data_IF_554493843658
#
_entry.id   IF_554493843658
#
_cell.length_a   1.000
_cell.length_b   1.000
_cell.length_c   1.000
_cell.angle_alpha   90.00
_cell.angle_beta   90.00
_cell.angle_gamma   90.00
#
_symmetry.space_group_name_H-M   'P 1'
#
loop_
_entity.id
_entity.type
_entity.pdbx_description
1 polymer ?
#
# COMPACT_ATOMS: atom_id res chain seq x y z
N UNK A 1 28.01 -8.87 -56.23
CA UNK A 1 26.91 -9.33 -55.21
C UNK A 1 27.31 -8.75 -53.74
N UNK A 2 26.17 -7.39 -53.78
CA UNK A 2 26.47 -6.76 -52.45
C UNK A 2 25.77 -7.46 -51.20
N UNK A 3 25.98 -7.72 -50.32
CA UNK A 3 25.06 -8.27 -48.98
C UNK A 3 25.72 -7.06 -48.51
N UNK A 4 24.41 -6.65 -48.35
CA UNK A 4 24.37 -5.68 -47.02
C UNK A 4 23.42 -6.56 -45.61
N UNK A 5 24.94 -6.31 -44.70
CA UNK A 5 24.72 -6.54 -43.14
C UNK A 5 23.96 -5.19 -42.58
N UNK A 6 22.72 -5.01 -41.60
CA UNK A 6 21.81 -4.31 -41.40
C UNK A 6 22.13 -4.89 -39.90
N UNK A 7 22.84 -3.80 -38.62
CA UNK A 7 22.82 -4.26 -37.27
C UNK A 7 21.55 -4.16 -36.86
N UNK A 8 21.47 -5.44 -36.41
CA UNK A 8 20.19 -5.26 -35.52
C UNK A 8 20.52 -4.50 -34.15
N UNK A 9 19.33 -3.80 -33.77
CA UNK A 9 19.81 -2.71 -32.40
C UNK A 9 19.03 -4.25 -31.82
N UNK A 10 20.10 -4.26 -30.67
CA UNK A 10 19.73 -4.74 -29.76
C UNK A 10 19.31 -3.79 -28.18
N UNK A 11 18.05 -3.59 -28.58
CA UNK A 11 17.07 -3.17 -27.33
C UNK A 11 17.53 -3.47 -26.19
N UNK A 12 18.46 -3.03 -25.43
CA UNK A 12 18.43 -3.15 -24.18
C UNK A 12 17.35 -2.80 -23.34
N UNK A 13 16.74 -3.92 -22.95
CA UNK A 13 15.14 -3.64 -21.69
C UNK A 13 15.98 -3.50 -20.67
N UNK A 14 15.66 -1.73 -20.33
CA UNK A 14 16.03 -1.33 -18.90
C UNK A 14 15.47 -2.35 -17.87
N UNK A 15 16.41 -3.12 -17.84
CA UNK A 15 15.90 -4.64 -16.33
C UNK A 15 15.94 -3.17 -15.25
N UNK A 16 14.59 -2.92 -14.40
CA UNK A 16 14.40 -2.46 -13.44
C UNK A 16 15.36 -3.22 -12.44
N UNK A 17 16.27 -2.86 -11.60
CA UNK A 17 17.00 -3.22 -10.34
C UNK A 17 17.03 -2.11 -9.57
N UNK A 18 17.32 -3.49 -8.24
CA UNK A 18 17.67 -2.54 -6.85
C UNK A 18 18.11 -3.09 -6.27
N UNK A 19 19.33 -2.83 -4.67
CA UNK A 19 19.62 -3.08 -4.40
C UNK A 19 19.12 -3.65 -2.78
N UNK A 20 18.98 -4.60 -2.15
CA UNK A 20 18.43 -5.17 -0.78
C UNK A 20 19.53 -5.50 -0.10
N UNK A 21 19.60 -4.47 1.44
CA UNK A 21 20.23 -4.80 2.16
C UNK A 21 19.05 -5.80 3.32
N UNK A 22 19.79 -6.80 3.69
CA UNK A 22 18.83 -7.04 4.97
C UNK A 22 19.41 -7.41 6.43
N UNK A 23 18.50 -7.54 6.99
CA UNK A 23 19.16 -7.70 8.23
C UNK A 23 18.02 -8.59 9.04
N UNK A 24 18.32 -9.87 9.64
CA UNK A 24 17.96 -11.16 9.89
C UNK A 24 17.27 -11.79 8.93
N UNK A 25 16.58 -12.88 8.44
CA UNK A 25 16.12 -14.01 7.53
C UNK A 25 15.23 -13.73 6.41
N UNK A 26 15.91 -13.39 5.27
CA UNK A 26 15.20 -12.32 4.00
C UNK A 26 15.06 -13.85 3.29
N UNK A 27 14.13 -14.08 2.59
CA UNK A 27 14.20 -14.98 1.70
C UNK A 27 13.60 -14.18 0.02
N UNK A 28 14.42 -14.39 -1.59
CA UNK A 28 14.02 -14.18 -2.51
C UNK A 28 13.94 -15.09 -3.17
N UNK A 29 12.80 -15.46 -3.64
CA UNK A 29 11.72 -16.83 -4.24
C UNK A 29 11.96 -17.78 -4.04
N UNK A 30 11.62 -17.39 -2.67
CA UNK A 30 12.02 -18.72 -1.39
C UNK A 30 13.30 -19.01 -0.95
N UNK A 31 13.94 -18.46 -1.72
CA UNK A 31 15.80 -18.86 -1.02
C UNK A 31 16.14 -17.94 -0.48
N UNK A 32 16.81 -18.23 0.97
CA UNK A 32 17.56 -17.73 1.72
C UNK A 32 18.67 -16.46 1.04
N UNK A 33 18.82 -14.99 1.23
CA UNK A 33 19.99 -14.31 0.47
C UNK A 33 20.73 -14.25 1.29
N UNK A 34 22.22 -13.29 0.69
CA UNK A 34 22.76 -12.98 1.96
C UNK A 34 22.61 -11.54 2.13
N UNK A 35 23.18 -11.10 3.70
CA UNK A 35 22.87 -9.29 4.28
C UNK A 35 23.09 -8.01 2.69
N UNK A 36 23.45 -8.20 1.72
CA UNK A 36 23.30 -7.31 0.32
C UNK A 36 23.31 -8.62 -0.92
N UNK A 37 22.32 -7.81 -1.61
CA UNK A 37 21.45 -8.84 -2.74
C UNK A 37 21.48 -7.62 -4.15
N UNK A 38 21.84 -8.11 -5.45
CA UNK A 38 20.54 -7.14 -6.35
C UNK A 38 19.43 -7.84 -6.57
N UNK A 39 18.60 -7.04 -6.80
CA UNK A 39 17.08 -7.98 -7.04
C UNK A 39 16.66 -7.40 -8.59
N UNK A 40 15.64 -7.67 -9.12
CA UNK A 40 15.29 -7.70 -10.43
C UNK A 40 13.99 -7.80 -10.28
N UNK A 41 13.54 -7.16 -11.26
CA UNK A 41 11.60 -7.15 -11.24
C UNK A 41 11.38 -8.55 -12.02
N UNK A 42 10.27 -8.87 -11.05
CA UNK A 42 9.50 -10.33 -10.76
C UNK A 42 10.08 -10.97 -9.48
N UNK A 43 10.90 -10.54 -8.64
CA UNK A 43 11.22 -11.18 -7.64
C UNK A 43 10.75 -11.23 -6.28
N UNK A 44 10.43 -12.26 -6.13
CA UNK A 44 9.61 -11.82 -4.48
C UNK A 44 10.40 -12.13 -3.46
N UNK A 45 10.09 -11.28 -2.51
CA UNK A 45 10.65 -10.44 -1.17
C UNK A 45 10.03 -11.67 -0.38
N UNK A 46 10.48 -11.91 0.87
CA UNK A 46 9.57 -12.42 1.89
C UNK A 46 10.73 -12.22 3.40
N UNK A 47 10.32 -11.54 4.09
CA UNK A 47 10.81 -11.13 5.41
C UNK A 47 9.73 -12.19 6.68
N UNK A 48 11.21 -12.66 7.45
CA UNK A 48 10.67 -13.92 8.50
C UNK A 48 10.52 -13.03 9.67
N UNK A 49 9.55 -13.31 10.60
CA UNK A 49 9.89 -12.80 12.00
C UNK A 49 11.10 -12.02 12.26
N UNK A 50 11.27 -10.94 13.12
CA UNK A 50 12.06 -10.25 13.49
C UNK A 50 13.28 -9.98 12.15
N UNK A 51 12.83 -9.88 11.36
CA UNK A 51 13.94 -9.84 10.22
C UNK A 51 13.12 -8.26 9.27
N UNK A 52 14.33 -7.54 8.56
CA UNK A 52 13.99 -6.49 7.70
C UNK A 52 14.84 -6.23 6.62
N UNK A 53 14.09 -5.87 5.55
CA UNK A 53 14.51 -5.82 4.39
C UNK A 53 14.56 -4.17 3.92
N UNK A 54 15.81 -3.46 3.78
CA UNK A 54 15.89 -2.37 2.70
C UNK A 54 16.49 -2.02 1.73
N UNK A 55 15.17 -2.23 0.50
CA UNK A 55 15.08 -1.88 -0.90
C UNK A 55 15.40 -0.57 -0.96
N UNK A 56 16.84 -0.56 -1.85
CA UNK A 56 17.44 0.88 -2.42
C UNK A 56 17.44 1.56 -3.82
N UNK A 57 16.31 1.90 -4.54
CA UNK A 57 16.36 1.99 -6.25
C UNK A 57 16.82 3.61 -5.91
N UNK A 58 17.07 4.29 -7.68
CA UNK A 58 17.21 5.62 -7.73
C UNK A 58 16.15 6.20 -7.30
N UNK A 59 16.79 7.32 -6.54
CA UNK A 59 15.80 7.70 -5.74
C UNK A 59 15.00 7.50 -4.82
N UNK A 60 14.80 6.48 -4.22
CA UNK A 60 13.84 5.79 -3.70
C UNK A 60 14.28 5.03 -2.39
N UNK A 61 14.13 4.54 -1.54
CA UNK A 61 14.24 3.90 -0.40
C UNK A 61 13.19 2.95 0.37
N UNK A 62 12.76 1.63 0.50
CA UNK A 62 11.76 0.73 0.71
C UNK A 62 12.23 0.05 2.08
N UNK A 63 11.68 0.20 3.13
CA UNK A 63 11.62 -0.67 4.38
C UNK A 63 10.44 -2.00 4.18
N UNK A 64 10.66 -2.95 4.16
CA UNK A 64 9.86 -4.07 4.12
C UNK A 64 9.73 -4.45 5.32
N UNK A 65 8.90 -4.81 6.43
CA UNK A 65 8.86 -4.77 7.92
C UNK A 65 9.19 -6.35 8.02
N UNK A 66 8.96 -6.90 9.23
CA UNK A 66 8.92 -8.31 9.56
C UNK A 66 7.57 -8.85 9.02
N UNK A 67 7.78 -10.03 8.57
CA UNK A 67 6.27 -10.77 8.29
C UNK A 67 5.51 -10.39 7.04
N UNK A 68 6.49 -10.12 5.98
CA UNK A 68 5.64 -8.85 4.98
C UNK A 68 6.45 -10.56 3.75
N UNK A 69 5.65 -10.47 2.99
CA UNK A 69 5.94 -10.94 1.19
C UNK A 69 5.17 -10.10 0.17
N UNK A 70 6.31 -9.25 -0.38
CA UNK A 70 6.26 -8.36 -1.10
C UNK A 70 7.01 -8.57 -2.67
N UNK A 71 6.52 -8.63 -3.70
CA UNK A 71 6.91 -9.00 -5.28
C UNK A 71 7.32 -7.25 -5.96
N UNK A 72 8.67 -7.30 -6.40
CA UNK A 72 9.69 -5.76 -6.40
C UNK A 72 9.27 -6.03 -8.48
N UNK A 73 8.37 -4.89 -8.77
CA UNK A 73 7.94 -4.97 -9.80
C UNK A 73 8.88 -3.41 -10.51
N UNK A 74 9.82 -3.19 -10.44
CA UNK A 74 10.60 -1.80 -11.12
C UNK A 74 10.59 -1.14 -10.00
N UNK A 75 9.25 0.29 -10.66
CA UNK A 75 8.77 1.30 -10.31
C UNK A 75 7.22 1.03 -9.15
N UNK A 76 7.14 -0.68 -9.44
CA UNK A 76 5.77 -0.80 -8.09
C UNK A 76 5.87 -2.10 -7.33
N UNK A 77 5.76 -1.84 -5.85
CA UNK A 77 6.08 -2.97 -5.29
C UNK A 77 4.43 -3.50 -4.91
N UNK A 78 4.27 -4.77 -5.00
CA UNK A 78 2.97 -5.28 -5.09
C UNK A 78 2.64 -6.43 -3.24
N UNK A 79 2.18 -5.60 -2.53
CA UNK A 79 2.53 -6.23 -1.02
C UNK A 79 1.19 -7.08 -1.41
N UNK A 80 1.48 -8.70 -0.76
CA UNK A 80 0.88 -9.87 -0.80
C UNK A 80 -0.06 -9.59 0.77
N UNK A 81 0.92 -9.44 1.69
CA UNK A 81 0.51 -9.52 2.88
C UNK A 81 1.70 -8.82 4.29
N UNK A 82 1.59 -7.87 4.83
CA UNK A 82 2.49 -7.45 5.89
C UNK A 82 2.80 -5.77 5.99
N UNK A 83 3.62 -5.11 5.77
CA UNK A 83 4.16 -3.68 6.04
C UNK A 83 5.27 -3.51 5.31
N UNK A 84 5.09 -2.17 3.80
CA UNK A 84 6.00 -1.24 3.71
C UNK A 84 6.06 -0.08 4.24
N UNK A 85 7.60 0.80 4.33
CA UNK A 85 7.71 1.88 4.77
C UNK A 85 8.42 2.76 3.18
N UNK A 86 7.79 3.57 2.50
CA UNK A 86 8.28 4.05 1.55
C UNK A 86 8.71 5.51 1.55
N UNK A 87 10.15 6.03 0.75
CA UNK A 87 10.70 7.27 0.93
C UNK A 87 10.85 6.98 -0.77
N UNK A 88 10.54 8.09 -1.28
CA UNK A 88 10.82 8.11 -3.00
C UNK A 88 10.36 9.75 -3.23
N UNK A 89 11.78 10.03 -4.60
CA UNK A 89 11.31 11.16 -5.18
C UNK A 89 11.23 10.88 -6.48
N UNK A 90 11.10 9.66 -6.73
CA UNK A 90 11.00 8.82 -8.29
C UNK A 90 9.83 8.27 -8.47
N UNK A 91 8.93 8.42 -7.61
CA UNK A 91 7.77 7.41 -7.90
C UNK A 91 7.61 6.42 -7.79
N UNK A 92 8.23 5.67 -6.68
CA UNK A 92 7.84 4.30 -6.62
C UNK A 92 6.61 4.08 -6.08
N UNK A 93 5.28 3.26 -6.66
CA UNK A 93 4.43 3.20 -6.19
C UNK A 93 4.04 1.82 -5.24
N UNK A 94 2.88 1.66 -4.29
CA UNK A 94 2.78 0.38 -4.02
C UNK A 94 1.31 0.19 -3.97
N UNK A 95 1.29 -1.74 -4.61
CA UNK A 95 0.15 -1.77 -5.07
C UNK A 95 -0.66 -3.00 -4.05
N UNK A 96 -1.21 -2.87 -3.67
CA UNK A 96 -2.05 -4.09 -2.72
C UNK A 96 -3.60 -4.77 -3.57
N UNK A 97 -3.71 -5.55 -3.87
CA UNK A 97 -4.41 -6.16 -4.86
C UNK A 97 -4.76 -5.43 -5.86
N UNK A 98 -6.34 -4.47 -5.63
CA UNK A 98 -6.67 -3.84 -6.83
C UNK A 98 -6.54 -2.05 -6.24
N UNK A 99 -5.90 -1.98 -5.53
CA UNK A 99 -5.20 -0.48 -4.74
C UNK A 99 -4.06 -0.38 -4.79
N UNK A 100 -3.80 0.97 -5.56
CA UNK A 100 -2.73 1.49 -5.71
C UNK A 100 -2.09 2.69 -5.17
N UNK A 101 -1.02 2.52 -4.02
CA UNK A 101 -0.88 4.09 -3.55
C UNK A 101 0.49 4.75 -4.42
N UNK A 102 -0.09 6.20 -4.69
CA UNK A 102 1.43 6.91 -5.84
C UNK A 102 1.11 8.01 -4.86
N UNK A 103 2.79 8.18 -5.05
CA UNK A 103 3.01 9.76 -4.52
C UNK A 103 2.42 10.55 -5.81
N UNK A 104 2.12 12.56 -5.76
CA UNK A 104 1.09 12.85 -6.22
C UNK A 104 2.59 13.99 -6.76
N UNK A 105 3.40 14.29 -6.18
CA UNK A 105 4.82 15.25 -7.05
C UNK A 105 6.26 13.93 -6.44
N UNK A 106 6.81 14.49 -7.29
CA UNK A 106 7.95 14.38 -7.50
C UNK A 106 8.99 14.64 -6.36
N UNK A 107 8.77 15.80 -5.20
CA UNK A 107 8.74 16.15 -3.99
C UNK A 107 9.26 14.33 -3.10
N UNK A 108 10.24 14.62 -2.34
CA UNK A 108 10.29 13.63 -1.26
C UNK A 108 9.52 13.30 -0.56
N UNK A 109 8.47 11.99 -1.00
CA UNK A 109 7.28 11.42 -0.41
C UNK A 109 7.85 10.17 0.52
N UNK A 110 6.87 10.24 1.63
CA UNK A 110 7.41 9.19 2.43
C UNK A 110 5.54 8.90 2.47
N UNK A 111 5.05 7.94 2.94
CA UNK A 111 3.98 6.77 2.79
C UNK A 111 4.50 5.22 3.67
N UNK A 112 3.56 4.68 4.33
CA UNK A 112 3.29 3.64 4.76
C UNK A 112 2.05 2.65 4.26
N UNK A 113 2.24 1.32 3.84
CA UNK A 113 0.96 0.53 3.77
C UNK A 113 1.02 -0.56 4.26
N UNK A 114 0.35 -1.23 5.15
CA UNK A 114 0.54 -2.18 5.65
C UNK A 114 -1.16 -2.73 4.93
N UNK A 115 -0.45 -3.96 4.74
CA UNK A 115 -2.08 -5.08 4.51
C UNK A 115 -2.27 -6.43 5.72
N UNK A 116 -2.59 -6.54 6.65
CA UNK A 116 -2.90 -7.36 7.71
C UNK A 116 -4.08 -8.30 8.09
N UNK A 117 -4.83 -9.14 7.73
CA UNK A 117 -5.72 -9.90 7.95
C UNK A 117 -6.88 -9.14 7.18
N UNK A 118 -6.56 -9.06 5.84
CA UNK A 118 -7.52 -8.26 4.83
C UNK A 118 -8.09 -6.81 4.84
N UNK A 119 -7.12 -6.11 5.70
CA UNK A 119 -7.27 -5.06 6.49
C UNK A 119 -6.08 -4.19 5.83
N UNK A 120 -6.00 -3.39 4.79
CA UNK A 120 -5.06 -2.18 4.41
C UNK A 120 -5.72 -0.91 4.77
N UNK A 121 -4.31 -0.78 6.01
CA UNK A 121 -3.50 0.87 6.57
C UNK A 121 -3.22 1.68 5.48
N UNK A 122 -3.05 2.71 5.37
CA UNK A 122 -2.66 3.72 4.38
C UNK A 122 -2.25 4.91 5.13
N UNK A 123 -0.75 5.33 5.17
CA UNK A 123 -0.42 6.41 5.62
C UNK A 123 0.64 7.65 5.56
N UNK A 124 -0.02 8.58 5.22
CA UNK A 124 0.90 10.18 4.02
C UNK A 124 1.56 10.03 5.34
N UNK A 125 2.96 10.01 5.29
CA UNK A 125 3.65 10.44 6.60
C UNK A 125 4.40 12.03 6.53
N UNK A 126 4.84 12.58 5.05
CA UNK A 126 5.25 13.14 4.28
C UNK A 126 4.90 13.81 2.82
N UNK A 127 4.53 14.81 2.35
CA UNK A 127 3.74 14.97 1.20
C UNK A 127 2.56 14.04 0.68
N UNK A 128 1.64 14.46 -0.10
CA UNK A 128 0.48 13.96 -0.48
C UNK A 128 0.52 12.88 -1.04
N UNK A 129 -0.13 11.66 -0.65
CA UNK A 129 -0.45 10.67 -1.76
C UNK A 129 -1.56 10.79 -2.63
N UNK A 130 -1.98 9.67 -3.35
CA UNK A 130 -3.19 9.70 -4.24
C UNK A 130 -3.14 7.90 -4.28
N UNK A 131 -4.59 7.51 -3.48
CA UNK A 131 -4.87 6.15 -3.76
C UNK A 131 -5.72 5.91 -5.04
N UNK A 132 -5.20 5.23 -5.74
CA UNK A 132 -6.12 4.80 -7.17
C UNK A 132 -7.02 3.08 -7.02
N UNK A 133 -7.85 3.19 -7.38
CA UNK A 133 -8.44 1.59 -7.45
C UNK A 133 -8.84 1.52 -8.61
N UNK A 134 -8.19 0.15 -9.04
CA UNK A 134 -8.08 -0.34 -10.38
C UNK A 134 -9.16 -1.37 -10.06
N UNK A 135 -10.51 -1.74 -11.06
CA UNK A 135 -11.12 -2.17 -10.92
C UNK A 135 -10.63 -3.68 -11.78
N UNK A 136 -11.06 -4.81 -11.44
CA UNK A 136 -10.46 -6.13 -11.72
C UNK A 136 -10.70 -6.15 -13.70
N UNK A 137 -9.18 -6.22 -14.27
CA UNK A 137 -9.59 -6.81 -15.57
C UNK A 137 -9.71 -7.56 -16.17
N UNK A 138 -11.05 -8.05 -15.65
CA UNK A 138 -11.66 -9.01 -15.97
C UNK A 138 -12.63 -9.10 -17.51
N UNK A 139 -12.62 -7.61 -18.30
CA UNK A 139 -13.43 -7.38 -18.82
C UNK A 139 -12.64 -6.30 -20.20
N UNK A 140 -11.88 -7.57 -20.92
CA UNK A 140 -11.50 -6.13 -22.00
C UNK A 140 -12.02 -4.79 -22.51
N UNK A 141 -13.03 -4.94 -22.65
CA UNK A 141 -13.97 -4.05 -23.29
C UNK A 141 -14.24 -2.73 -22.13
N UNK A 142 -13.85 -2.73 -21.44
CA UNK A 142 -14.08 -0.95 -20.77
C UNK A 142 -12.90 -0.72 -19.80
N UNK A 143 -11.42 -0.77 -20.47
CA UNK A 143 -10.40 0.23 -20.26
C UNK A 143 -9.90 1.35 -20.87
N UNK A 144 -11.26 1.67 -21.28
CA UNK A 144 -10.88 2.91 -22.43
C UNK A 144 -11.49 3.99 -21.41
N UNK A 145 -12.41 4.22 -20.39
CA UNK A 145 -12.98 5.17 -19.77
C UNK A 145 -13.32 4.84 -18.51
N UNK A 146 -12.57 3.91 -17.56
CA UNK A 146 -12.00 4.04 -16.07
C UNK A 146 -11.97 5.20 -15.55
N UNK A 147 -12.53 6.44 -15.36
CA UNK A 147 -12.02 7.70 -14.28
C UNK A 147 -11.24 7.04 -13.40
N UNK A 148 -10.47 7.20 -12.99
CA UNK A 148 -9.49 6.59 -11.83
C UNK A 148 -10.24 7.82 -10.82
N UNK A 149 -10.83 7.06 -10.00
CA UNK A 149 -10.88 8.01 -9.01
C UNK A 149 -10.23 7.85 -7.63
N UNK A 150 -9.50 8.60 -8.19
CA UNK A 150 -8.55 9.04 -6.87
C UNK A 150 -8.55 9.34 -6.00
N UNK A 151 -8.23 8.54 -4.55
CA UNK A 151 -8.59 9.35 -3.28
C UNK A 151 -7.41 10.06 -2.42
N UNK A 152 -6.89 11.39 -2.54
CA UNK A 152 -6.02 11.92 -2.21
C UNK A 152 -6.42 11.84 -0.68
N UNK A 153 -4.37 11.40 0.57
CA UNK A 153 -4.43 11.43 1.51
C UNK A 153 -3.60 12.94 1.27
N UNK A 154 -3.84 13.87 2.19
CA UNK A 154 -2.90 14.56 2.58
C UNK A 154 -1.63 14.41 3.69
N UNK A 155 -0.65 14.73 3.56
CA UNK A 155 0.47 14.59 4.49
C UNK A 155 -0.36 14.95 6.50
N UNK A 156 0.26 13.55 6.92
CA UNK A 156 -0.34 13.48 8.23
C UNK A 156 -1.79 12.35 8.35
N UNK A 157 -2.39 12.26 7.09
CA UNK A 157 -3.48 11.38 6.98
C UNK A 157 -3.18 9.98 6.91
N UNK A 158 -4.24 9.59 7.55
CA UNK A 158 -4.50 7.61 7.48
C UNK A 158 -5.55 7.53 6.61
N UNK A 159 -5.83 6.14 6.59
CA UNK A 159 -6.58 5.32 6.44
C UNK A 159 -7.14 4.13 6.06
N UNK A 160 -8.10 3.31 6.59
CA UNK A 160 -7.75 1.69 6.56
C UNK A 160 -9.06 1.46 5.74
N UNK A 161 -8.81 0.45 5.09
CA UNK A 161 -9.87 0.27 3.67
C UNK A 161 -9.46 -1.62 3.74
N UNK A 162 -11.39 -2.36 3.70
CA UNK A 162 -10.92 -3.14 3.41
C UNK A 162 -10.44 -3.73 2.19
N UNK A 163 -9.28 -5.18 1.62
CA UNK A 163 -8.69 -5.28 1.05
C UNK A 163 -9.56 -5.67 -0.63
N UNK A 164 -11.04 -6.00 -0.23
CA UNK A 164 -12.25 -6.49 -1.08
C UNK A 164 -12.44 -4.86 -1.75
N UNK A 165 -12.27 -3.60 -0.73
CA UNK A 165 -13.29 -2.40 -1.76
C UNK A 165 -12.89 -2.01 -2.86
N UNK A 166 -11.53 -2.25 -3.31
CA UNK A 166 -10.68 -1.70 -4.08
C UNK A 166 -11.32 -2.38 -5.57
N UNK A 167 -11.45 -3.49 -5.54
CA UNK A 167 -11.88 -4.68 -6.35
C UNK A 167 -13.42 -4.61 -6.71
N UNK A 168 -14.16 -3.66 -6.04
CA UNK A 168 -15.72 -3.88 -6.38
C UNK A 168 -15.86 -2.75 -7.48
N UNK A 169 -16.73 -3.15 -8.70
CA UNK A 169 -17.02 -2.08 -9.53
C UNK A 169 -17.86 -1.68 -9.00
N UNK A 170 -17.92 -0.21 -8.61
CA UNK A 170 -18.91 0.70 -8.45
C UNK A 170 -20.66 1.30 -8.98
N UNK A 171 -20.54 -0.55 -9.84
CA UNK A 171 -22.06 -0.50 -10.48
C UNK A 171 -23.18 -0.37 -9.83
N UNK A 172 -22.91 -0.17 -8.15
CA UNK A 172 -24.25 -0.43 -7.71
C UNK A 172 -25.06 0.78 -7.00
N UNK A 173 -24.94 1.90 -7.42
CA UNK A 173 -25.15 3.40 -7.47
C UNK A 173 -26.19 3.34 -8.37
N UNK A 174 -26.87 3.22 -9.16
CA UNK A 174 -27.41 3.60 -10.41
C UNK A 174 -29.37 2.75 -10.24
N UNK A 175 -29.06 1.56 -8.76
CA UNK A 175 -30.15 1.48 -8.58
C UNK A 175 -31.30 1.23 -7.55
N UNK A 176 -30.79 2.14 -6.86
CA UNK A 176 -32.10 2.76 -5.81
C UNK A 176 -33.03 4.06 -6.61
N UNK A 177 -33.34 3.55 -7.60
CA UNK A 177 -34.35 4.06 -8.53
C UNK A 177 -35.36 3.99 -7.59
N UNK A 178 -36.03 5.41 -7.76
CA UNK A 178 -37.48 5.60 -7.57
C UNK A 178 -38.20 4.45 -7.12
N UNK A 179 -38.77 4.55 -5.60
CA UNK A 179 -40.04 4.55 -5.15
C UNK A 179 -40.95 5.12 -4.73
N UNK A 180 -41.91 4.29 -5.58
CA UNK A 180 -43.50 5.38 -5.82
C UNK A 180 -44.15 5.77 -4.37
N UNK A 181 -43.88 6.98 -4.38
CA UNK A 181 -45.12 7.72 -3.32
C UNK A 181 -46.45 6.20 -3.13
N UNK A 182 -45.99 5.68 -2.08
CA UNK A 182 -47.37 4.90 -1.76
C UNK A 182 -47.49 5.57 -0.09
N UNK A 183 -49.03 5.59 0.29
CA UNK A 183 -49.56 6.00 1.17
C UNK A 183 -49.25 5.28 2.56
N UNK A 184 -49.42 6.11 4.16
CA UNK A 184 -49.58 5.61 4.66
C UNK A 184 -49.23 4.38 6.05
N UNK A 185 -48.96 5.17 7.19
CA UNK A 185 -48.65 4.74 8.35
C UNK A 185 -47.52 4.88 9.49
N UNK A 186 -48.54 5.83 10.36
CA UNK A 186 -47.75 5.99 11.34
C UNK A 186 -46.23 5.01 12.28
N UNK A 187 -45.88 4.51 12.35
CA UNK A 187 -45.27 3.52 13.10
C UNK A 187 -44.40 4.54 14.11
N UNK A 188 -44.65 4.78 15.04
CA UNK A 188 -44.01 4.93 16.24
C UNK A 188 -42.69 3.86 16.76
N UNK A 189 -41.94 4.36 16.57
CA UNK A 189 -40.59 3.25 17.05
C UNK A 189 -40.29 4.12 18.39
N UNK A 190 -40.74 4.10 19.65
CA UNK A 190 -40.05 4.51 20.57
C UNK A 190 -39.03 3.38 21.76
N UNK A 191 -38.40 2.68 20.20
CA UNK A 191 -37.20 1.54 20.90
C UNK A 191 -36.15 1.86 20.48
N UNK A 192 -35.59 3.34 19.84
CA UNK A 192 -34.34 4.01 19.30
C UNK A 192 -33.53 4.60 19.90
N UNK A 193 -34.09 4.89 21.68
CA UNK A 193 -33.74 5.75 22.60
C UNK A 193 -32.64 5.15 23.63
N UNK A 194 -32.40 3.85 23.77
CA UNK A 194 -31.67 3.23 25.03
C UNK A 194 -30.16 1.95 24.51
N UNK A 195 -29.64 2.32 23.37
CA UNK A 195 -28.62 1.77 22.51
C UNK A 195 -27.72 2.76 22.48
N UNK A 196 -27.03 3.62 22.60
CA UNK A 196 -26.15 4.29 21.76
C UNK A 196 -24.76 5.23 22.68
N UNK A 197 -24.62 4.63 23.81
CA UNK A 197 -23.38 5.56 24.95
C UNK A 197 -22.53 4.15 25.40
N UNK A 198 -22.20 3.46 25.05
CA UNK A 198 -20.70 2.71 25.20
C UNK A 198 -19.69 1.82 24.27
N UNK A 199 -19.28 2.73 23.30
CA UNK A 199 -18.28 2.57 22.53
C UNK A 199 -17.10 3.85 22.48
N UNK A 200 -17.03 4.59 23.20
CA UNK A 200 -15.86 5.64 23.17
C UNK A 200 -14.82 5.75 24.37
N UNK A 201 -14.64 4.55 25.53
CA UNK A 201 -14.29 4.35 26.52
C UNK A 201 -12.81 3.71 27.20
N UNK A 202 -12.48 2.69 25.58
CA UNK A 202 -11.41 2.16 25.44
C UNK A 202 -9.82 2.74 25.10
N UNK A 203 -9.78 4.00 24.55
CA UNK A 203 -8.32 4.01 24.16
C UNK A 203 -7.99 5.15 24.92
N UNK A 204 -8.10 5.97 25.64
CA UNK A 204 -7.62 6.80 26.80
C UNK A 204 -6.89 6.56 27.82
N UNK A 205 -6.76 5.14 27.93
CA UNK A 205 -6.00 4.76 29.72
C UNK A 205 -4.87 4.68 29.21
N UNK A 206 -4.25 3.65 27.98
CA UNK A 206 -3.06 3.54 27.32
C UNK A 206 -2.08 4.06 27.65
N UNK A 207 -2.07 5.68 27.25
CA UNK A 207 -1.08 6.42 26.79
C UNK A 207 -0.73 7.53 28.48
N UNK A 208 -0.98 6.84 29.43
CA UNK A 208 -0.75 7.72 30.95
C UNK A 208 0.43 6.67 31.69
N UNK A 209 1.14 5.82 30.79
CA UNK A 209 1.69 4.62 31.98
C UNK A 209 3.21 4.57 31.43
N UNK A 210 3.46 5.76 30.13
CA UNK A 210 4.95 5.67 29.59
C UNK A 210 5.59 7.04 29.88
N UNK A 211 5.88 7.34 31.37
CA UNK A 211 6.87 8.27 31.38
C UNK A 211 7.74 8.29 32.57
N UNK A 212 8.48 6.41 32.67
CA UNK A 212 9.84 6.27 33.79
C UNK A 212 10.73 6.30 32.84
N UNK A 213 11.28 7.96 32.67
CA UNK A 213 12.93 7.77 32.30
C UNK A 213 14.11 7.30 33.17
N UNK A 214 14.76 6.03 32.67
CA UNK A 214 16.03 5.49 33.49
C UNK A 214 16.72 6.26 33.70
N UNK A 215 16.99 6.61 35.60
CA UNK A 215 18.05 7.80 35.64
C UNK A 215 19.50 7.43 34.75
N UNK A 216 20.41 8.58 34.05
CA UNK A 216 21.11 8.50 33.36
C UNK A 216 22.80 8.14 34.21
N UNK A 217 23.36 7.30 33.99
CA UNK A 217 24.70 6.69 34.74
C UNK A 217 25.54 7.45 34.60
N UNK A 218 26.10 8.48 34.46
CA UNK A 218 26.84 9.47 34.16
C UNK A 218 26.81 11.02 34.23
N UNK A 219 27.47 10.90 36.00
CA UNK A 219 28.28 12.45 36.47
C UNK A 219 29.30 12.24 37.07
N UNK A 220 30.32 13.19 36.82
CA UNK A 220 31.49 12.96 37.20
C UNK A 220 31.76 13.10 38.39
#
# INVERSE_FOLDING_TARGET
MLILITPASLAAADSESAMLFTKGVVLRNGVEIPNSSAIFSGDLLETKANSVANLTATGSSVIILPGSLVEFQGKTLSVEHGSVSVATSHGISVRVKCMTVVPISSAWTQFEVTDVNGSVGISAKKNDIRLDTQPDASSPKEVAAASRTGTVLREGDQTTRDESDGCKNEKRKKDAGAVPAGTGGPLNSELMKLGGLAALGGLGLWLALEHDDPPSPWKP
#
